data_IF_336386801978
#
_entry.id   IF_336386801978
#
_cell.length_a   1.000
_cell.length_b   1.000
_cell.length_c   1.000
_cell.angle_alpha   90.00
_cell.angle_beta   90.00
_cell.angle_gamma   90.00
#
_symmetry.space_group_name_H-M   'P 1'
#
loop_
_entity.id
_entity.type
_entity.pdbx_description
1 polymer ?
#
# COMPACT_ATOMS: atom_id res chain seq x y z
N UNK A 1 -20.91 -68.68 62.09
CA UNK A 1 -21.45 -68.71 61.15
C UNK A 1 -21.76 -67.13 60.59
N UNK A 2 -21.21 -66.79 59.71
CA UNK A 2 -20.66 -65.43 59.36
C UNK A 2 -21.20 -65.74 57.85
N UNK A 3 -21.93 -64.59 57.25
CA UNK A 3 -22.27 -63.98 55.78
C UNK A 3 -21.70 -63.60 55.21
N UNK A 4 -20.93 -63.72 54.24
CA UNK A 4 -20.13 -62.76 53.13
C UNK A 4 -20.84 -62.06 52.22
N UNK A 5 -21.04 -60.82 52.63
CA UNK A 5 -21.89 -59.90 51.16
C UNK A 5 -20.54 -59.46 50.24
N UNK A 6 -20.84 -59.68 49.11
CA UNK A 6 -19.74 -58.90 48.41
C UNK A 6 -20.43 -58.23 48.16
N UNK A 7 -19.87 -56.51 47.88
CA UNK A 7 -20.14 -55.37 47.21
C UNK A 7 -19.37 -55.64 45.33
N UNK A 8 -20.84 -55.76 44.95
CA UNK A 8 -20.12 -54.83 43.49
C UNK A 8 -20.08 -53.86 43.33
N UNK A 9 -18.98 -53.57 42.66
CA UNK A 9 -18.21 -52.32 42.23
C UNK A 9 -18.73 -52.08 40.74
N UNK A 10 -19.78 -51.13 40.96
CA UNK A 10 -19.94 -50.36 39.51
C UNK A 10 -19.24 -49.49 39.33
N UNK A 11 -18.84 -49.73 38.21
CA UNK A 11 -17.58 -49.03 37.61
C UNK A 11 -18.00 -47.82 36.52
N UNK A 12 -18.49 -46.75 36.65
CA UNK A 12 -19.16 -45.19 36.19
C UNK A 12 -18.56 -45.40 35.06
N UNK A 13 -18.89 -45.72 33.96
CA UNK A 13 -18.02 -45.66 32.51
C UNK A 13 -17.96 -43.65 32.15
N UNK A 14 -16.79 -43.31 32.78
CA UNK A 14 -16.68 -41.79 32.43
C UNK A 14 -17.16 -41.63 30.62
N UNK A 15 -17.78 -40.14 30.44
CA UNK A 15 -18.33 -39.81 29.07
C UNK A 15 -16.75 -40.09 28.49
N UNK A 16 -16.54 -40.53 26.93
CA UNK A 16 -15.82 -40.52 26.03
C UNK A 16 -15.92 -38.80 26.14
N UNK A 17 -15.44 -38.08 25.99
CA UNK A 17 -14.81 -36.89 24.95
C UNK A 17 -15.30 -36.94 23.73
N UNK A 18 -15.95 -37.20 22.82
CA UNK A 18 -15.83 -37.45 21.59
C UNK A 18 -15.20 -36.28 20.86
N UNK A 19 -13.87 -35.63 20.58
CA UNK A 19 -13.23 -34.83 20.08
C UNK A 19 -13.72 -34.54 18.67
N UNK A 20 -14.92 -34.25 18.54
CA UNK A 20 -15.19 -33.97 17.34
C UNK A 20 -14.93 -32.42 16.83
N UNK A 21 -13.57 -32.40 16.04
CA UNK A 21 -12.98 -31.75 15.62
C UNK A 21 -14.19 -31.00 14.83
N UNK A 22 -14.38 -29.62 14.93
CA UNK A 22 -15.49 -28.61 14.51
C UNK A 22 -15.04 -28.80 12.81
N UNK A 23 -15.77 -28.93 12.10
CA UNK A 23 -16.13 -29.10 10.97
C UNK A 23 -15.69 -27.85 10.01
N UNK A 24 -15.40 -26.62 10.88
CA UNK A 24 -16.28 -25.34 10.63
C UNK A 24 -14.65 -24.50 10.80
N UNK A 25 -13.18 -25.15 10.91
CA UNK A 25 -11.87 -24.75 10.60
C UNK A 25 -11.20 -24.18 9.64
N UNK A 26 -10.98 -23.05 8.90
CA UNK A 26 -10.21 -23.25 7.52
C UNK A 26 -9.48 -22.31 7.81
N UNK A 27 -7.89 -22.21 7.00
CA UNK A 27 -7.06 -21.07 6.63
C UNK A 27 -7.23 -20.03 5.41
N UNK A 28 -7.10 -18.93 5.39
CA UNK A 28 -6.62 -17.79 4.58
C UNK A 28 -4.93 -17.45 4.81
N UNK A 29 -4.47 -17.66 3.57
CA UNK A 29 -2.99 -17.60 3.66
C UNK A 29 -2.97 -16.75 2.49
N UNK A 30 -2.50 -15.55 2.73
CA UNK A 30 -2.81 -14.08 1.79
C UNK A 30 -0.58 -14.15 1.26
N UNK A 31 -0.88 -13.96 0.05
CA UNK A 31 0.91 -13.48 -0.29
C UNK A 31 1.11 -12.47 -0.54
N UNK A 32 1.75 -12.03 -0.78
CA UNK A 32 1.98 -10.18 -0.91
C UNK A 32 3.71 -9.98 -1.04
N UNK A 33 4.19 -8.91 -1.34
CA UNK A 33 5.45 -8.66 -1.06
C UNK A 33 5.76 -7.33 -0.77
N UNK A 34 5.36 -6.20 -1.52
CA UNK A 34 5.81 -4.85 -1.36
C UNK A 34 5.29 -4.23 -0.03
N UNK A 35 6.05 -2.93 0.35
CA UNK A 35 5.26 -2.10 1.14
C UNK A 35 4.12 -1.57 1.02
N UNK A 36 4.02 -0.90 -0.38
CA UNK A 36 2.73 -0.16 -0.79
C UNK A 36 1.58 -1.28 -1.23
N UNK A 37 1.77 -2.91 -1.33
CA UNK A 37 0.41 -3.86 -1.17
C UNK A 37 0.51 -4.30 -0.06
N UNK A 38 0.93 -4.04 0.94
CA UNK A 38 0.57 -4.42 2.32
C UNK A 38 0.00 -3.50 3.10
N UNK A 39 0.37 -1.89 3.18
CA UNK A 39 -0.75 -0.74 3.18
C UNK A 39 -2.10 -0.83 2.34
N UNK A 40 -2.20 -0.93 1.20
CA UNK A 40 -3.22 -0.55 0.43
C UNK A 40 -4.06 -2.17 -0.25
N UNK A 41 -3.10 -3.07 -0.21
CA UNK A 41 -4.37 -4.19 -0.26
C UNK A 41 -4.51 -5.22 0.63
N UNK A 42 -3.60 -5.81 1.56
CA UNK A 42 -3.59 -6.79 2.42
C UNK A 42 -4.54 -6.03 3.39
N UNK A 43 -4.29 -4.63 4.23
CA UNK A 43 -4.55 -4.00 5.05
C UNK A 43 -6.47 -4.28 4.96
N UNK A 44 -6.83 -3.43 3.65
CA UNK A 44 -8.16 -3.84 3.62
C UNK A 44 -8.65 -4.93 3.60
N UNK A 45 -8.46 -5.88 3.02
CA UNK A 45 -8.74 -6.85 2.70
C UNK A 45 -8.67 -7.70 3.99
N UNK A 46 -7.69 -7.66 4.86
CA UNK A 46 -7.29 -8.76 6.28
C UNK A 46 -9.36 -7.92 7.12
N UNK A 47 -9.45 -7.01 7.05
CA UNK A 47 -10.32 -6.20 7.64
C UNK A 47 -12.14 -6.54 7.05
N UNK A 48 -11.86 -6.69 5.96
CA UNK A 48 -13.00 -7.14 4.82
C UNK A 48 -13.25 -8.52 5.62
N UNK A 49 -12.13 -9.36 5.57
CA UNK A 49 -12.37 -10.57 6.09
C UNK A 49 -12.62 -11.43 7.42
N UNK A 50 -11.94 -10.28 8.01
CA UNK A 50 -12.78 -10.96 9.50
C UNK A 50 -13.77 -10.45 9.83
N UNK A 51 -14.25 -9.18 9.34
CA UNK A 51 -15.97 -8.75 9.26
C UNK A 51 -16.85 -9.69 8.83
N UNK A 52 -16.26 -10.26 7.48
CA UNK A 52 -17.72 -10.80 6.67
C UNK A 52 -17.29 -12.42 6.87
N UNK A 53 -16.40 -12.88 7.26
CA UNK A 53 -15.88 -14.63 7.53
C UNK A 53 -15.73 -14.83 9.29
N UNK A 54 -16.10 -13.42 10.28
CA UNK A 54 -16.36 -13.64 11.36
C UNK A 54 -17.49 -13.40 12.60
N UNK A 55 -18.35 -12.94 11.32
CA UNK A 55 -19.45 -12.22 12.50
C UNK A 55 -20.40 -12.59 11.35
N UNK A 56 -20.22 -11.96 9.86
CA UNK A 56 -21.64 -11.92 9.08
C UNK A 56 -21.74 -13.17 8.26
N UNK A 57 -20.97 -13.73 7.63
CA UNK A 57 -21.40 -14.95 6.82
C UNK A 57 -21.31 -16.48 7.76
N UNK A 58 -21.60 -16.52 9.14
CA UNK A 58 -22.50 -17.85 8.72
C UNK A 58 -23.99 -17.14 10.22
N UNK A 59 -24.48 -17.91 10.04
CA UNK A 59 -25.84 -18.41 11.04
C UNK A 59 -25.08 -17.64 11.96
N UNK A 60 -25.98 -17.15 13.49
CA UNK A 60 -25.33 -16.73 14.43
C UNK A 60 -25.10 -17.93 15.38
N UNK A 61 -25.44 -19.29 14.75
CA UNK A 61 -25.47 -20.54 15.43
C UNK A 61 -23.78 -21.31 14.75
N UNK A 62 -24.02 -20.88 13.35
CA UNK A 62 -22.59 -21.13 12.87
C UNK A 62 -21.42 -20.42 13.27
N UNK A 63 -21.40 -18.94 13.43
CA UNK A 63 -20.47 -18.66 13.64
C UNK A 63 -19.78 -18.71 15.52
N UNK A 64 -20.62 -19.47 15.80
CA UNK A 64 -20.39 -20.15 17.43
C UNK A 64 -19.74 -21.37 16.98
N UNK A 65 -18.08 -20.78 16.77
CA UNK A 65 -16.89 -22.33 16.68
C UNK A 65 -16.41 -22.41 15.30
N UNK A 66 -16.52 -21.37 14.54
CA UNK A 66 -15.92 -20.93 13.55
C UNK A 66 -14.60 -20.34 13.66
N UNK A 67 -13.05 -21.16 13.54
CA UNK A 67 -11.77 -20.69 14.09
C UNK A 67 -11.18 -20.05 12.55
N UNK A 68 -11.47 -19.03 12.29
CA UNK A 68 -10.74 -18.32 10.59
C UNK A 68 -9.20 -18.28 11.45
N UNK A 69 -7.87 -18.15 10.79
CA UNK A 69 -7.11 -18.36 10.56
C UNK A 69 -6.51 -17.72 9.56
N UNK A 70 -5.91 -16.38 9.94
CA UNK A 70 -5.16 -15.67 8.75
C UNK A 70 -3.77 -15.26 8.85
N UNK A 71 -3.26 -16.07 7.85
CA UNK A 71 -1.93 -16.19 7.84
C UNK A 71 -1.23 -15.40 6.49
N UNK A 72 -0.11 -14.36 7.34
CA UNK A 72 0.33 -13.26 5.50
C UNK A 72 1.76 -13.98 5.32
N UNK A 73 2.46 -14.04 4.46
CA UNK A 73 3.35 -14.83 3.87
C UNK A 73 4.22 -13.78 2.71
N UNK A 74 5.19 -12.98 3.33
CA UNK A 74 5.96 -12.32 2.25
C UNK A 74 7.10 -13.16 1.25
N UNK A 75 6.28 -12.37 -0.41
CA UNK A 75 7.62 -12.51 -1.13
C UNK A 75 8.81 -11.91 -1.27
N UNK A 76 10.19 -12.11 -1.94
CA UNK A 76 10.69 -11.20 -2.07
C UNK A 76 10.62 -10.05 -3.30
N UNK A 77 11.20 -8.97 -2.92
CA UNK A 77 10.93 -8.18 -3.61
C UNK A 77 11.63 -6.99 -3.70
N UNK A 78 12.30 -6.81 -4.79
CA UNK A 78 13.38 -5.92 -4.79
C UNK A 78 13.23 -4.59 -4.34
N UNK A 79 12.00 -3.92 -3.92
CA UNK A 79 11.62 -2.70 -3.60
C UNK A 79 11.28 -2.86 -1.80
N UNK A 80 11.64 -3.76 -1.10
CA UNK A 80 11.23 -4.41 0.32
C UNK A 80 11.96 -3.26 1.13
N UNK A 81 11.75 -2.78 2.27
CA UNK A 81 12.25 -2.28 3.19
C UNK A 81 12.83 -3.02 4.17
N UNK A 82 12.18 -4.01 4.43
CA UNK A 82 12.81 -5.00 5.58
C UNK A 82 11.98 -4.89 6.68
N UNK A 83 10.69 -3.86 6.85
CA UNK A 83 9.64 -3.29 7.93
C UNK A 83 8.40 -4.35 7.24
N UNK A 84 8.15 -4.62 6.19
CA UNK A 84 6.72 -5.74 5.53
C UNK A 84 6.03 -6.39 6.55
N UNK A 85 6.83 -7.54 7.22
CA UNK A 85 6.52 -8.37 8.15
C UNK A 85 5.95 -7.60 9.47
N UNK A 86 6.55 -7.02 10.15
CA UNK A 86 6.43 -6.25 11.21
C UNK A 86 5.41 -5.18 11.13
N UNK A 87 5.11 -4.76 9.76
CA UNK A 87 3.73 -3.36 9.07
C UNK A 87 2.50 -4.70 9.48
N UNK A 88 3.02 -6.20 8.85
CA UNK A 88 1.25 -6.91 8.82
C UNK A 88 1.54 -7.18 10.14
N UNK A 89 2.41 -7.77 10.98
CA UNK A 89 2.06 -8.26 12.91
C UNK A 89 1.32 -7.41 13.31
N UNK A 90 1.61 -6.08 12.94
CA UNK A 90 0.44 -4.78 13.83
C UNK A 90 -1.02 -4.97 12.96
N UNK A 91 -1.30 -5.42 12.38
CA UNK A 91 -2.44 -5.70 11.90
C UNK A 91 -3.53 -6.59 12.45
N UNK A 92 -4.56 -6.15 12.97
CA UNK A 92 -4.74 -7.02 14.92
C UNK A 92 -6.13 -8.30 13.79
N UNK A 93 -6.16 -8.29 13.07
CA UNK A 93 -7.03 -8.79 12.59
C UNK A 93 -6.20 -10.51 11.62
N UNK A 94 -4.56 -10.05 11.55
CA UNK A 94 -3.73 -11.13 11.19
C UNK A 94 -2.94 -12.03 12.40
N UNK A 95 -3.30 -13.44 12.41
CA UNK A 95 -2.31 -14.44 13.10
C UNK A 95 -1.25 -14.67 12.66
N UNK A 96 -0.75 -14.75 11.90
CA UNK A 96 1.01 -15.45 11.98
C UNK A 96 1.36 -14.39 10.31
N UNK A 97 2.83 -14.60 10.55
CA UNK A 97 3.21 -13.23 9.40
C UNK A 97 4.41 -13.73 9.44
N UNK A 98 4.73 -14.57 8.21
CA UNK A 98 6.49 -14.92 7.84
C UNK A 98 7.11 -14.47 6.59
N UNK A 99 8.12 -13.50 7.34
CA UNK A 99 9.04 -12.58 6.57
C UNK A 99 9.51 -12.67 5.32
N UNK A 100 9.85 -12.13 4.36
CA UNK A 100 10.58 -12.76 2.78
C UNK A 100 11.65 -13.73 2.71
N UNK A 101 12.38 -13.34 3.66
CA UNK A 101 13.76 -14.15 3.99
C UNK A 101 13.86 -15.54 4.17
N UNK A 102 12.56 -16.20 4.06
CA UNK A 102 12.29 -17.38 4.76
C UNK A 102 11.09 -18.12 3.12
N UNK A 103 10.95 -17.18 2.49
CA UNK A 103 9.52 -17.34 1.68
C UNK A 103 10.23 -18.31 0.79
N UNK A 104 11.40 -18.61 0.26
CA UNK A 104 11.94 -19.68 -0.85
C UNK A 104 11.80 -21.15 -0.22
N UNK A 105 12.32 -21.10 1.20
CA UNK A 105 11.99 -22.33 1.77
C UNK A 105 10.73 -23.09 2.21
N UNK A 106 9.72 -22.03 2.12
CA UNK A 106 8.00 -22.09 2.37
C UNK A 106 7.55 -22.65 0.58
N UNK A 107 7.74 -21.84 -0.51
CA UNK A 107 8.03 -22.58 -1.70
C UNK A 107 8.05 -23.45 -1.94
N UNK A 108 9.47 -23.78 -1.67
CA UNK A 108 10.45 -25.39 -2.59
C UNK A 108 9.90 -26.33 -1.32
N UNK A 109 9.78 -26.31 -0.18
CA UNK A 109 9.65 -27.05 0.68
C UNK A 109 8.39 -27.49 1.45
N UNK A 110 7.56 -26.05 1.10
CA UNK A 110 6.28 -26.21 2.16
C UNK A 110 6.57 -25.98 3.70
N UNK A 111 8.07 -25.45 3.85
CA UNK A 111 8.33 -25.35 5.49
C UNK A 111 8.29 -23.59 5.61
N UNK A 112 7.61 -23.79 6.75
CA UNK A 112 7.56 -22.12 7.63
C UNK A 112 8.83 -22.03 8.38
N UNK A 113 9.13 -21.22 8.51
CA UNK A 113 10.00 -20.72 9.96
C UNK A 113 9.79 -21.06 11.26
N UNK A 114 8.58 -20.98 11.46
CA UNK A 114 8.02 -21.39 12.27
C UNK A 114 7.32 -22.75 12.67
N UNK A 115 7.27 -23.26 11.70
CA UNK A 115 6.56 -24.82 11.41
C UNK A 115 5.30 -25.06 11.63
N UNK A 116 4.58 -23.64 10.86
CA UNK A 116 3.38 -24.02 11.18
C UNK A 116 2.56 -25.06 10.76
N UNK A 117 1.52 -25.34 11.42
CA UNK A 117 0.18 -26.16 10.94
C UNK A 117 -0.25 -25.82 10.02
N UNK A 118 -1.05 -26.48 9.68
CA UNK A 118 -2.08 -26.51 8.49
C UNK A 118 -3.40 -27.12 8.19
N UNK A 119 -4.69 -26.32 8.39
CA UNK A 119 -5.90 -27.02 8.69
C UNK A 119 -5.86 -27.88 7.45
N UNK A 120 -7.12 -28.64 7.31
CA UNK A 120 -7.72 -29.45 6.37
C UNK A 120 -8.06 -28.79 4.89
N UNK A 121 -8.82 -27.39 5.43
CA UNK A 121 -9.57 -26.38 4.24
C UNK A 121 -9.06 -25.01 4.45
N UNK A 122 -8.83 -24.31 3.51
CA UNK A 122 -8.45 -23.24 3.09
C UNK A 122 -8.04 -22.36 2.07
N UNK A 123 -8.12 -21.13 1.96
CA UNK A 123 -7.56 -20.27 0.48
C UNK A 123 -6.34 -19.39 0.52
N UNK A 124 -5.60 -19.51 -0.59
CA UNK A 124 -4.82 -18.95 -0.73
C UNK A 124 -5.05 -17.79 -1.43
N UNK A 125 -5.01 -16.35 -1.22
CA UNK A 125 -5.10 -15.21 -1.63
C UNK A 125 -3.82 -14.64 -1.91
N UNK A 126 -3.55 -14.34 -3.31
CA UNK A 126 -2.91 -13.60 -3.86
C UNK A 126 -2.91 -11.72 -3.75
N UNK A 127 -2.08 -11.07 -3.92
CA UNK A 127 -2.07 -10.12 -3.11
C UNK A 127 -0.39 -9.20 -3.71
N UNK A 128 0.00 -9.83 -4.33
CA UNK A 128 1.51 -9.18 -4.51
C UNK A 128 2.74 -10.54 -4.91
N UNK A 129 3.24 -9.57 -5.96
CA UNK A 129 4.54 -11.08 -6.08
C UNK A 129 3.96 -11.66 -7.73
N UNK A 130 4.58 -12.61 -7.72
CA UNK A 130 4.59 -13.53 -8.91
C UNK A 130 3.15 -14.33 -8.71
N UNK A 131 2.23 -14.35 -9.95
CA UNK A 131 0.84 -15.30 -10.12
C UNK A 131 1.46 -16.89 -9.96
N UNK A 132 2.41 -16.94 -10.22
CA UNK A 132 2.79 -18.67 -10.10
C UNK A 132 3.25 -18.67 -8.39
N UNK A 133 3.07 -18.12 -7.60
CA UNK A 133 3.31 -18.60 -5.92
C UNK A 133 2.08 -19.37 -5.73
N UNK A 134 0.96 -18.56 -5.81
CA UNK A 134 -0.20 -19.02 -5.60
C UNK A 134 -0.22 -20.64 -6.00
N UNK A 135 -0.18 -20.79 -7.06
CA UNK A 135 -0.15 -22.54 -7.68
C UNK A 135 0.34 -23.40 -6.89
N UNK A 136 1.67 -22.85 -6.58
CA UNK A 136 2.50 -24.13 -6.35
C UNK A 136 1.78 -24.18 -4.95
N UNK A 137 1.60 -23.22 -3.96
CA UNK A 137 1.78 -23.16 -2.49
C UNK A 137 -0.07 -23.53 -2.41
N UNK A 138 -1.02 -23.42 -3.52
CA UNK A 138 -2.25 -23.84 -2.97
C UNK A 138 -2.51 -25.26 -3.42
N UNK A 139 -1.69 -25.48 -4.54
CA UNK A 139 -1.65 -26.98 -4.53
C UNK A 139 -0.97 -27.70 -3.47
N UNK A 140 -0.09 -28.02 -2.87
CA UNK A 140 0.76 -28.11 -1.95
C UNK A 140 -0.21 -28.02 -0.83
N UNK A 141 -0.89 -27.24 -0.34
CA UNK A 141 -1.71 -27.43 0.98
C UNK A 141 -3.04 -28.04 0.74
N UNK A 142 -2.92 -28.00 -0.55
CA UNK A 142 -4.96 -28.54 -1.02
C UNK A 142 -6.04 -27.26 -0.86
N UNK A 143 -5.27 -26.24 -0.88
CA UNK A 143 -6.30 -24.94 -0.90
C UNK A 143 -7.02 -24.37 -2.06
N UNK A 144 -7.89 -23.84 -1.69
CA UNK A 144 -8.57 -23.45 -3.10
C UNK A 144 -7.18 -22.09 -3.22
N UNK A 145 -7.98 -21.20 -4.50
CA UNK A 145 -7.02 -20.23 -5.13
C UNK A 145 -7.61 -19.34 -5.57
N UNK A 146 -7.03 -17.88 -5.15
CA UNK A 146 -7.77 -16.59 -5.58
C UNK A 146 -6.64 -15.23 -5.79
N UNK A 147 -6.85 -15.16 -7.27
CA UNK A 147 -5.99 -14.20 -7.55
C UNK A 147 -6.79 -12.90 -7.65
N UNK A 148 -6.29 -11.63 -7.08
CA UNK A 148 -5.92 -10.50 -7.39
C UNK A 148 -5.28 -9.62 -8.52
N UNK A 149 -6.08 -9.80 -9.35
CA UNK A 149 -5.64 -9.37 -11.07
C UNK A 149 -5.23 -8.08 -11.28
N UNK A 150 -4.99 -6.90 -11.03
CA UNK A 150 -4.63 -5.78 -11.46
C UNK A 150 -4.94 -5.45 -12.81
N UNK A 151 -3.97 -5.63 -13.40
CA UNK A 151 -3.86 -5.51 -14.96
C UNK A 151 -4.34 -6.91 -16.30
N UNK A 152 -3.13 -7.84 -15.43
CA UNK A 152 -3.03 -9.00 -16.22
C UNK A 152 -3.37 -10.34 -15.19
N UNK A 153 -4.16 -11.13 -15.56
CA UNK A 153 -4.43 -12.58 -15.14
C UNK A 153 -3.90 -13.62 -15.71
N UNK A 154 -2.58 -14.73 -15.38
CA UNK A 154 -2.26 -15.37 -15.74
C UNK A 154 -1.93 -16.73 -14.80
N UNK A 155 -2.08 -17.90 -15.77
CA UNK A 155 -2.45 -19.19 -14.98
C UNK A 155 -3.55 -19.98 -14.89
N UNK A 156 -4.24 -19.59 -15.90
CA UNK A 156 -5.94 -19.53 -15.62
C UNK A 156 -6.76 -20.80 -15.80
N UNK A 157 -6.08 -22.02 -16.22
CA UNK A 157 -5.84 -23.67 -15.98
C UNK A 157 -5.42 -23.66 -14.63
N UNK A 158 -4.80 -23.22 -13.73
CA UNK A 158 -4.38 -23.82 -12.78
C UNK A 158 -5.07 -23.02 -11.18
N UNK A 159 -5.42 -21.56 -11.22
CA UNK A 159 -5.80 -20.68 -10.74
C UNK A 159 -7.51 -21.26 -10.23
N UNK A 160 -8.26 -21.08 -9.81
CA UNK A 160 -9.76 -21.58 -9.33
C UNK A 160 -10.23 -20.31 -9.48
N UNK A 161 -9.79 -19.12 -8.96
CA UNK A 161 -10.88 -17.75 -9.27
C UNK A 161 -10.01 -16.60 -8.93
N UNK A 162 -10.35 -15.68 -9.75
CA UNK A 162 -9.74 -14.67 -10.35
C UNK A 162 -10.36 -13.36 -10.03
N UNK A 163 -9.96 -12.33 -8.74
CA UNK A 163 -11.05 -11.09 -8.52
C UNK A 163 -9.85 -9.93 -9.45
N UNK A 164 -10.83 -9.65 -10.40
CA UNK A 164 -10.23 -8.49 -11.10
C UNK A 164 -10.47 -7.25 -10.95
N UNK A 165 -9.72 -6.20 -11.11
CA UNK A 165 -10.09 -4.75 -11.01
C UNK A 165 -10.66 -4.12 -11.67
N UNK A 166 -10.50 -4.30 -12.99
CA UNK A 166 -11.69 -3.97 -14.41
C UNK A 166 -11.97 -5.07 -15.44
N UNK A 167 -13.14 -4.97 -16.08
CA UNK A 167 -13.55 -6.17 -17.05
C UNK A 167 -12.52 -6.19 -18.00
N UNK A 168 -11.70 -4.86 -18.61
CA UNK A 168 -10.88 -5.43 -19.69
C UNK A 168 -9.57 -6.24 -19.28
N UNK A 169 -9.87 -7.03 -18.42
CA UNK A 169 -8.75 -7.29 -17.55
C UNK A 169 -9.21 -8.84 -17.78
N UNK A 170 -10.75 -9.20 -17.82
CA UNK A 170 -10.74 -10.18 -17.95
C UNK A 170 -11.61 -10.53 -19.20
N UNK A 171 -11.96 -9.61 -19.98
CA UNK A 171 -12.13 -9.23 -21.63
C UNK A 171 -10.97 -10.07 -22.43
N UNK A 172 -9.75 -10.05 -22.20
CA UNK A 172 -8.26 -10.77 -22.72
C UNK A 172 -8.74 -12.15 -22.52
N UNK A 173 -9.13 -12.77 -21.63
CA UNK A 173 -9.07 -14.20 -21.15
C UNK A 173 -9.77 -15.09 -22.31
N UNK A 174 -9.33 -16.34 -22.45
CA UNK A 174 -9.95 -17.40 -23.42
C UNK A 174 -11.59 -17.78 -22.61
N UNK A 175 -12.51 -17.65 -23.05
CA UNK A 175 -14.20 -18.19 -23.03
C UNK A 175 -14.09 -18.94 -22.15
N UNK A 176 -13.53 -20.07 -22.38
CA UNK A 176 -13.59 -21.37 -21.32
C UNK A 176 -13.14 -20.96 -20.05
N UNK A 177 -12.57 -20.05 -19.49
CA UNK A 177 -11.74 -19.37 -18.35
C UNK A 177 -12.59 -18.01 -17.55
N UNK A 178 -13.69 -17.69 -18.55
CA UNK A 178 -14.92 -16.49 -18.09
C UNK A 178 -15.07 -16.83 -16.77
N UNK A 179 -15.70 -18.00 -16.55
CA UNK A 179 -16.41 -18.22 -15.43
C UNK A 179 -15.84 -18.17 -14.09
N UNK A 180 -14.67 -18.16 -14.00
CA UNK A 180 -13.15 -17.84 -13.39
C UNK A 180 -13.43 -16.27 -12.96
N UNK A 181 -13.86 -15.37 -13.73
CA UNK A 181 -13.33 -14.26 -13.20
C UNK A 181 -14.89 -13.36 -12.78
N UNK A 182 -13.98 -12.24 -11.61
CA UNK A 182 -14.86 -11.75 -11.07
C UNK A 182 -14.52 -10.44 -11.05
N UNK A 183 -15.42 -9.25 -11.14
CA UNK A 183 -14.91 -7.90 -11.24
C UNK A 183 -15.10 -7.36 -9.75
N UNK A 184 -13.97 -7.19 -8.93
CA UNK A 184 -14.25 -6.72 -7.80
C UNK A 184 -14.07 -5.21 -7.37
N UNK A 185 -13.13 -4.79 -8.35
CA UNK A 185 -12.79 -3.51 -8.34
C UNK A 185 -11.00 -2.93 -8.02
N UNK A 186 -11.10 -1.80 -7.59
CA UNK A 186 -9.80 -1.23 -7.00
C UNK A 186 -9.69 -1.38 -5.46
N UNK A 187 -9.03 -2.75 -5.31
CA UNK A 187 -8.21 -2.27 -3.35
C UNK A 187 -7.55 -1.19 -3.25
N UNK A 188 -7.03 -0.11 -3.90
CA UNK A 188 -6.52 1.03 -3.84
C UNK A 188 -7.93 2.12 -2.97
N UNK A 189 -8.60 2.04 -3.92
CA UNK A 189 -10.16 2.96 -3.44
C UNK A 189 -10.27 2.65 -2.14
N UNK A 190 -10.14 1.23 -1.27
CA UNK A 190 -10.56 1.36 0.12
C UNK A 190 -9.96 2.10 0.58
N UNK A 191 -8.71 2.86 0.66
CA UNK A 191 -7.90 3.68 1.02
C UNK A 191 -8.88 5.30 1.95
N UNK A 192 -9.47 5.47 0.66
CA UNK A 192 -10.60 6.63 0.57
C UNK A 192 -12.04 6.05 1.61
N UNK A 193 -11.94 5.04 1.64
CA UNK A 193 -13.71 4.42 2.73
C UNK A 193 -13.03 4.72 4.34
N UNK A 194 -11.88 4.49 4.26
CA UNK A 194 -11.27 4.15 6.25
C UNK A 194 -11.48 5.67 6.45
N UNK A 195 -11.29 6.76 5.42
CA UNK A 195 -10.93 8.30 6.01
C UNK A 195 -12.76 8.77 6.21
N UNK A 196 -13.49 8.30 5.53
CA UNK A 196 -15.35 8.50 5.20
C UNK A 196 -15.75 8.35 6.77
N UNK A 197 -15.38 6.72 7.25
CA UNK A 197 -16.09 6.00 8.24
C UNK A 197 -15.54 6.40 9.68
N UNK A 198 -14.37 7.28 9.61
CA UNK A 198 -13.95 8.21 10.89
C UNK A 198 -14.44 9.37 10.77
N UNK A 199 -15.26 10.14 9.63
CA UNK A 199 -15.74 11.26 9.56
C UNK A 199 -17.24 11.02 9.58
N UNK A 200 -17.73 11.58 11.29
CA UNK A 200 -19.01 12.27 11.25
C UNK A 200 -19.84 13.17 10.16
N UNK A 201 -21.00 13.23 9.56
CA UNK A 201 -21.28 13.50 8.52
C UNK A 201 -20.98 14.94 8.05
N UNK A 202 -20.33 15.44 6.40
CA UNK A 202 -19.65 16.52 6.12
C UNK A 202 -20.88 17.60 6.11
N UNK A 203 -20.23 18.56 7.23
CA UNK A 203 -20.96 19.83 7.03
C UNK A 203 -20.51 20.52 5.56
N UNK A 204 -21.29 21.04 4.46
CA UNK A 204 -21.09 21.75 3.67
C UNK A 204 -19.88 22.79 4.08
N UNK A 205 -19.28 22.76 3.14
CA UNK A 205 -17.83 23.74 3.85
C UNK A 205 -18.53 25.32 3.70
N UNK A 206 -18.73 25.68 4.38
CA UNK A 206 -18.85 27.05 4.75
C UNK A 206 -17.73 27.56 5.50
N UNK A 207 -17.38 28.60 5.08
CA UNK A 207 -16.39 29.66 4.99
C UNK A 207 -15.94 30.16 6.21
N UNK A 208 -15.26 29.21 7.08
CA UNK A 208 -14.23 29.76 8.52
C UNK A 208 -12.67 29.30 8.20
N UNK A 209 -11.98 29.92 8.28
CA UNK A 209 -10.52 30.27 8.19
C UNK A 209 -9.99 28.61 8.71
N UNK A 210 -10.07 28.27 7.48
CA UNK A 210 -9.51 26.42 7.12
C UNK A 210 -8.09 27.31 7.27
N UNK A 211 -7.08 26.62 8.41
CA UNK A 211 -5.44 26.59 8.35
C UNK A 211 -5.12 26.06 7.06
N UNK A 212 -4.51 26.47 5.61
CA UNK A 212 -4.01 26.15 4.57
C UNK A 212 -3.06 25.10 4.90
N UNK A 213 -3.78 23.87 4.28
CA UNK A 213 -2.51 22.60 4.63
C UNK A 213 -1.68 22.70 3.58
N UNK A 214 -0.39 22.02 3.09
CA UNK A 214 0.00 21.36 1.98
C UNK A 214 1.09 20.32 2.49
N UNK A 215 1.06 18.95 2.07
CA UNK A 215 1.95 18.05 2.35
C UNK A 215 3.03 17.69 1.20
N UNK A 216 4.05 17.52 2.15
CA UNK A 216 5.02 17.14 1.02
C UNK A 216 5.64 15.79 1.12
N UNK A 217 5.74 15.20 0.14
CA UNK A 217 5.56 13.60 0.23
C UNK A 217 7.19 13.79 -1.03
N UNK A 218 8.34 13.60 -0.31
CA UNK A 218 9.64 13.35 -0.85
C UNK A 218 9.81 12.28 -1.16
N UNK A 219 9.05 11.32 -0.91
CA UNK A 219 9.34 9.56 -1.44
C UNK A 219 10.24 8.84 -0.02
N UNK A 220 10.23 7.94 0.05
CA UNK A 220 10.57 6.70 0.95
C UNK A 220 11.93 5.95 0.81
N UNK A 221 12.38 6.31 -0.47
CA UNK A 221 13.56 5.46 -1.19
C UNK A 221 14.71 6.75 -0.97
N UNK A 222 16.36 6.21 -0.57
CA UNK A 222 17.39 6.89 -0.27
C UNK A 222 17.42 8.11 -1.70
N UNK A 223 17.51 7.49 -2.95
CA UNK A 223 17.81 7.98 -4.38
C UNK A 223 16.75 9.00 -4.65
N UNK A 224 15.47 8.89 -4.08
CA UNK A 224 14.22 9.79 -4.22
C UNK A 224 14.50 11.07 -2.72
N UNK A 225 15.01 10.57 -1.75
CA UNK A 225 14.52 11.41 -0.57
C UNK A 225 16.23 12.77 -1.14
N UNK A 226 17.09 12.05 -1.90
CA UNK A 226 18.25 12.89 -1.45
C UNK A 226 18.19 14.28 -2.78
N UNK A 227 16.97 14.05 -4.02
CA UNK A 227 16.62 15.14 -4.29
C UNK A 227 14.93 16.04 -3.50
N UNK A 228 14.53 14.81 -3.41
CA UNK A 228 13.00 15.28 -2.66
C UNK A 228 12.96 16.26 -1.67
N UNK A 229 13.70 15.71 -0.53
CA UNK A 229 13.49 16.68 0.61
C UNK A 229 14.25 18.18 0.20
N UNK A 230 15.49 17.80 -0.11
CA UNK A 230 16.10 19.48 -0.46
C UNK A 230 15.16 20.35 -1.36
N UNK A 231 14.35 19.85 -2.66
CA UNK A 231 13.60 20.37 -3.40
C UNK A 231 12.34 20.60 -2.56
N UNK A 232 11.72 19.99 -2.09
CA UNK A 232 10.58 20.29 -1.24
C UNK A 232 10.74 21.18 -0.40
N UNK A 233 11.32 20.89 0.41
CA UNK A 233 11.49 22.47 1.80
C UNK A 233 11.92 23.40 0.90
N UNK A 234 12.53 23.42 -0.15
CA UNK A 234 13.13 24.66 -0.34
C UNK A 234 11.90 25.56 -1.85
N UNK A 235 10.89 24.63 -1.35
CA UNK A 235 9.37 25.02 -2.36
C UNK A 235 8.20 25.57 -1.66
N UNK A 236 8.35 24.47 -0.44
CA UNK A 236 7.84 25.09 0.78
C UNK A 236 8.28 26.72 1.91
N UNK A 237 9.66 26.86 1.75
CA UNK A 237 10.00 27.99 2.09
C UNK A 237 9.55 29.09 0.84
N UNK A 238 9.71 29.25 -0.28
CA UNK A 238 9.19 30.03 -1.10
C UNK A 238 7.56 30.22 -1.09
N UNK A 239 6.96 29.51 -0.87
CA UNK A 239 5.19 29.14 -0.53
C UNK A 239 5.35 30.50 0.75
N UNK A 240 5.79 29.94 2.26
CA UNK A 240 5.41 30.20 2.61
C UNK A 240 6.11 31.78 3.06
N UNK A 241 6.98 32.26 2.46
CA UNK A 241 7.83 33.82 2.35
C UNK A 241 6.49 34.37 1.84
N UNK A 242 5.72 33.77 0.53
CA UNK A 242 4.18 34.55 0.28
C UNK A 242 3.27 34.62 0.48
N UNK A 243 2.82 32.95 1.39
CA UNK A 243 1.77 32.83 2.13
C UNK A 243 1.90 32.60 3.46
N UNK A 244 2.49 33.16 4.68
CA UNK A 244 2.60 33.28 6.07
C UNK A 244 1.85 32.38 7.00
N UNK A 245 0.30 31.91 6.54
CA UNK A 245 -0.70 31.06 7.05
C UNK A 245 -0.53 29.63 6.11
N UNK A 246 -0.08 29.10 5.81
CA UNK A 246 0.47 28.12 4.54
C UNK A 246 1.36 27.25 5.84
N UNK A 247 0.73 25.85 5.92
CA UNK A 247 1.59 24.88 7.02
C UNK A 247 1.94 23.83 6.38
N UNK A 248 3.01 23.38 6.69
CA UNK A 248 3.54 21.84 5.73
C UNK A 248 3.66 20.70 6.57
N UNK A 249 3.76 19.83 6.39
CA UNK A 249 3.59 18.25 6.47
C UNK A 249 4.46 17.36 6.08
N UNK A 250 5.51 16.70 6.21
CA UNK A 250 5.31 15.11 6.23
C UNK A 250 5.45 14.04 6.41
N UNK A 251 4.17 12.84 5.82
CA UNK A 251 3.53 12.04 6.23
C UNK A 251 5.18 11.36 5.87
N UNK A 252 5.83 10.39 7.33
CA UNK A 252 6.68 10.06 7.05
C UNK A 252 6.18 8.06 7.06
N UNK A 253 7.17 7.90 5.92
CA UNK A 253 7.12 6.05 5.49
C UNK A 253 7.27 5.33 6.90
N UNK A 254 6.88 4.66 7.59
CA UNK A 254 7.11 3.45 8.69
C UNK A 254 8.22 2.77 8.74
N UNK A 255 9.00 2.84 7.65
CA UNK A 255 10.21 2.38 6.95
C UNK A 255 11.10 3.59 6.91
N UNK A 256 10.97 4.58 7.43
CA UNK A 256 11.87 5.80 7.35
C UNK A 256 11.94 6.19 8.77
N UNK A 257 13.28 5.82 9.11
CA UNK A 257 13.39 6.64 10.58
C UNK A 257 13.84 8.63 10.60
N UNK A 258 13.41 9.13 11.26
CA UNK A 258 13.06 10.75 11.49
C UNK A 258 14.49 11.25 11.13
N UNK A 259 15.59 10.44 11.91
CA UNK A 259 17.20 11.27 11.71
C UNK A 259 17.65 10.67 10.39
N UNK A 260 17.29 9.53 9.79
CA UNK A 260 17.38 9.74 8.26
C UNK A 260 17.20 10.29 7.45
N UNK A 261 15.52 10.77 7.90
CA UNK A 261 14.55 11.42 6.54
C UNK A 261 15.17 13.25 7.05
N UNK A 262 15.78 13.35 8.34
CA UNK A 262 16.64 14.59 7.97
C UNK A 262 17.91 15.07 7.84
N UNK A 263 18.57 13.67 7.95
CA UNK A 263 19.96 13.60 7.15
C UNK A 263 20.21 14.41 5.36
N UNK A 264 18.80 14.15 5.00
CA UNK A 264 19.13 14.34 3.43
C UNK A 264 18.61 16.04 3.59
N UNK A 265 18.16 16.56 4.44
CA UNK A 265 17.92 18.11 4.48
C UNK A 265 19.55 18.66 5.05
N UNK A 266 20.57 17.66 5.44
CA UNK A 266 21.61 18.23 5.78
C UNK A 266 22.94 18.29 4.84
N UNK A 267 23.70 19.57 4.56
CA UNK A 267 24.40 20.11 3.40
C UNK A 267 25.41 18.95 3.60
N UNK A 268 26.25 18.49 4.66
CA UNK A 268 27.14 18.11 4.70
C UNK A 268 27.12 16.28 4.24
N UNK A 269 25.56 16.06 4.51
CA UNK A 269 25.13 14.96 4.02
C UNK A 269 24.59 14.29 2.71
N UNK A 270 24.12 15.52 2.43
CA UNK A 270 23.40 15.49 1.06
C UNK A 270 23.63 16.54 0.24
N UNK A 271 24.57 16.46 -1.14
CA UNK A 271 25.05 17.61 -1.89
C UNK A 271 24.25 18.15 -2.30
N UNK A 272 22.62 17.65 -2.71
CA UNK A 272 21.56 18.23 -3.55
C UNK A 272 20.98 18.94 -2.52
N UNK A 273 21.22 19.81 -1.40
CA UNK A 273 20.78 20.20 -0.77
C UNK A 273 21.61 22.05 -1.44
N UNK A 274 22.85 21.71 -2.10
CA UNK A 274 23.31 23.00 -3.13
C UNK A 274 22.31 23.27 -4.03
N UNK A 275 22.09 21.98 -4.85
CA UNK A 275 21.33 22.27 -5.88
C UNK A 275 20.41 23.01 -5.96
N UNK A 276 19.32 23.07 -4.75
CA UNK A 276 18.16 23.74 -4.48
C UNK A 276 18.45 24.93 -3.51
N UNK A 277 19.32 25.97 -3.84
CA UNK A 277 19.46 27.07 -3.14
C UNK A 277 20.07 27.11 -1.72
N UNK A 278 20.89 25.73 -1.26
CA UNK A 278 21.17 25.57 0.29
C UNK A 278 20.68 25.23 1.26
N UNK A 279 19.07 24.96 0.61
CA UNK A 279 18.51 24.54 1.82
C UNK A 279 19.03 23.62 2.92
N UNK A 280 18.69 24.30 4.23
CA UNK A 280 19.12 22.98 5.26
C UNK A 280 18.39 22.99 6.24
N UNK A 281 18.34 21.73 6.79
CA UNK A 281 16.40 21.67 8.16
C UNK A 281 17.41 20.97 9.40
N UNK A 282 17.04 20.71 10.46
CA UNK A 282 17.35 20.28 11.86
C UNK A 282 15.93 19.91 12.19
N UNK A 283 15.78 18.16 12.87
CA UNK A 283 14.87 17.81 13.72
C UNK A 283 15.06 18.33 14.84
N UNK A 284 13.77 18.46 15.19
CA UNK A 284 13.67 19.05 16.53
C UNK A 284 12.84 17.87 16.71
N UNK A 285 13.12 17.63 17.77
CA UNK A 285 12.21 16.17 18.86
C UNK A 285 11.57 16.81 19.63
N UNK A 286 10.25 17.73 19.31
CA UNK A 286 8.84 17.93 19.50
C UNK A 286 8.09 17.16 19.49
N UNK A 287 6.67 17.71 20.23
CA UNK A 287 5.57 16.62 19.89
C UNK A 287 4.46 17.55 19.10
N UNK A 288 4.22 17.43 18.16
CA UNK A 288 5.01 16.26 17.21
C UNK A 288 5.93 16.63 16.72
N UNK A 289 7.08 15.63 16.37
CA UNK A 289 8.36 16.06 15.49
C UNK A 289 8.68 17.03 14.93
N UNK A 290 9.21 17.40 14.60
CA UNK A 290 9.17 18.85 13.34
C UNK A 290 10.77 18.64 12.57
N UNK A 291 10.70 19.60 11.35
CA UNK A 291 11.88 19.95 10.35
C UNK A 291 11.87 21.35 10.48
N UNK A 292 12.80 21.80 11.31
CA UNK A 292 12.90 23.32 11.01
C UNK A 292 13.95 23.52 10.11
N UNK A 293 13.91 24.42 9.18
CA UNK A 293 15.14 24.88 7.95
C UNK A 293 15.82 25.72 8.48
N UNK A 294 16.86 26.31 7.99
CA UNK A 294 17.76 27.45 8.40
C UNK A 294 16.91 28.69 8.48
N UNK A 295 16.37 29.02 7.84
CA UNK A 295 15.19 30.19 7.58
C UNK A 295 13.87 30.48 8.35
N UNK A 296 13.44 29.41 8.98
CA UNK A 296 12.75 29.22 9.57
C UNK A 296 11.42 28.75 9.99
N UNK A 297 10.97 27.99 8.53
CA UNK A 297 10.16 27.24 7.97
C UNK A 297 9.70 25.96 8.79
N UNK A 298 8.77 25.84 9.50
CA UNK A 298 8.58 24.57 10.32
C UNK A 298 7.86 23.33 9.50
N UNK A 299 8.55 22.26 9.47
CA UNK A 299 7.51 21.51 8.96
C UNK A 299 7.44 20.40 10.02
N UNK A 300 5.72 19.81 10.15
CA UNK A 300 5.96 18.81 10.96
C UNK A 300 5.88 17.17 10.02
N UNK A 301 6.21 16.50 10.90
CA UNK A 301 6.46 15.08 10.95
C UNK A 301 5.26 14.41 11.69
N UNK A 302 4.43 13.47 10.63
CA UNK A 302 3.79 12.69 10.55
C UNK A 302 4.14 11.30 10.60
N UNK A 303 4.16 10.80 11.98
CA UNK A 303 4.76 9.36 12.54
C UNK A 303 3.67 8.11 12.43
N UNK A 304 2.55 8.69 12.38
CA UNK A 304 1.47 7.79 12.29
C UNK A 304 1.19 7.30 11.67
N UNK A 305 0.34 6.33 10.79
CA UNK A 305 0.63 5.58 9.25
C UNK A 305 -0.73 4.57 9.13
N UNK A 306 -1.56 4.91 8.50
CA UNK A 306 -1.71 5.69 7.48
C UNK A 306 -1.78 7.18 8.09
N UNK A 307 -1.65 7.96 7.14
CA UNK A 307 -1.68 9.44 7.49
C UNK A 307 -2.94 9.91 6.84
N UNK A 308 -4.04 9.46 6.47
CA UNK A 308 -4.97 9.96 5.36
C UNK A 308 -6.06 10.85 6.13
N UNK A 309 -5.98 10.77 7.22
CA UNK A 309 -6.93 12.14 7.90
C UNK A 309 -6.71 12.88 7.61
N UNK A 310 -5.05 13.40 7.51
CA UNK A 310 -3.77 14.69 7.65
C UNK A 310 -4.25 14.85 5.80
N UNK A 311 -3.68 14.17 5.12
CA UNK A 311 -3.66 13.97 3.82
C UNK A 311 -5.11 14.79 2.95
N UNK A 312 -6.23 14.09 3.38
CA UNK A 312 -7.24 14.54 3.16
C UNK A 312 -7.99 15.96 3.47
N UNK A 313 -6.63 16.55 4.45
CA UNK A 313 -7.42 18.03 4.98
C UNK A 313 -6.59 18.50 4.08
N UNK A 314 -5.38 18.40 3.22
CA UNK A 314 -4.74 19.25 1.93
C UNK A 314 -5.60 19.97 1.15
N UNK A 315 -4.99 21.09 0.89
CA UNK A 315 -5.45 21.82 0.11
C UNK A 315 -4.85 20.84 -1.81
N UNK A 316 -3.32 20.79 -1.59
CA UNK A 316 -2.55 20.46 -2.62
C UNK A 316 -0.98 19.70 -1.67
N UNK A 317 -0.95 18.46 -2.93
CA UNK A 317 0.33 18.06 -2.09
C UNK A 317 1.47 18.02 -3.08
N UNK A 318 2.87 17.47 -2.75
CA UNK A 318 4.26 17.93 -3.62
C UNK A 318 4.38 16.45 -3.23
N UNK A 319 4.31 15.80 -4.35
CA UNK A 319 4.87 14.28 -4.62
C UNK A 319 6.15 13.82 -5.67
N UNK A 320 6.45 13.14 -5.32
CA UNK A 320 7.20 12.43 -6.25
C UNK A 320 6.61 11.42 -7.10
N UNK A 321 7.23 10.75 -8.63
CA UNK A 321 6.65 9.64 -8.70
C UNK A 321 6.17 8.13 -7.73
N UNK A 322 5.39 7.44 -7.84
CA UNK A 322 5.36 6.32 -7.32
C UNK A 322 3.86 6.03 -6.67
N UNK A 323 3.77 4.85 -5.57
CA UNK A 323 2.45 4.43 -5.06
C UNK A 323 2.02 5.84 -4.22
N UNK A 324 2.51 6.81 -3.62
CA UNK A 324 1.56 7.78 -3.29
C UNK A 324 0.90 8.64 -4.19
N UNK A 325 1.54 8.56 -5.68
CA UNK A 325 0.77 8.96 -6.48
C UNK A 325 -1.27 8.72 -6.65
N UNK A 326 -1.18 7.20 -6.77
CA UNK A 326 -2.27 6.38 -6.28
C UNK A 326 -2.88 6.29 -5.24
N UNK A 327 -2.70 6.21 -4.14
CA UNK A 327 -2.92 6.92 -2.88
C UNK A 327 -4.19 7.81 -2.88
N UNK A 328 -2.97 9.60 -2.91
CA UNK A 328 -3.43 10.75 -3.27
C UNK A 328 -4.85 10.70 -4.34
N UNK A 329 -4.65 10.05 -5.26
CA UNK A 329 -5.44 9.90 -6.33
C UNK A 329 -6.74 9.32 -5.85
N UNK A 330 -6.66 8.18 -5.04
CA UNK A 330 -7.83 7.50 -4.13
C UNK A 330 -8.10 8.15 -3.10
N UNK A 331 -7.79 9.08 -2.33
CA UNK A 331 -8.31 10.23 -1.52
C UNK A 331 -9.08 11.38 -2.07
N UNK A 332 -8.14 11.49 -3.73
CA UNK A 332 -8.98 12.58 -4.50
C UNK A 332 -8.65 14.15 -4.05
N UNK A 333 -7.07 13.77 -3.66
CA UNK A 333 -5.99 15.02 -3.20
C UNK A 333 -5.50 15.49 -4.16
N UNK A 334 -5.60 16.77 -4.25
CA UNK A 334 -5.06 17.33 -5.68
C UNK A 334 -3.69 17.50 -5.25
N UNK A 335 -2.53 17.35 -6.23
CA UNK A 335 -1.24 16.98 -6.47
C UNK A 335 -0.72 17.81 -7.41
N UNK A 336 1.05 17.94 -7.11
CA UNK A 336 1.73 17.87 -8.31
C UNK A 336 2.76 17.15 -7.94
N UNK A 337 3.18 16.25 -8.67
CA UNK A 337 3.90 15.60 -9.00
C UNK A 337 5.23 15.75 -9.98
N UNK A 338 6.68 15.52 -8.98
CA UNK A 338 7.94 16.09 -8.99
C UNK A 338 8.87 15.11 -9.51
N UNK A 339 9.26 14.97 -10.65
CA UNK A 339 10.16 14.26 -11.06
C UNK A 339 11.62 15.13 -11.14
N UNK A 340 12.19 15.69 -10.12
CA UNK A 340 13.60 16.30 -10.63
C UNK A 340 14.69 15.14 -11.87
N UNK A 341 14.95 16.01 -12.99
CA UNK A 341 16.52 15.64 -13.30
C UNK A 341 17.57 15.90 -13.32
N UNK A 342 17.62 16.54 -12.06
CA UNK A 342 19.05 17.45 -12.01
C UNK A 342 20.44 16.13 -11.84
N UNK A 343 19.89 15.32 -11.35
CA UNK A 343 21.06 14.13 -12.25
C UNK A 343 19.90 12.83 -12.51
N UNK A 344 20.21 12.35 -13.84
CA UNK A 344 20.09 11.28 -14.28
C UNK A 344 20.22 10.07 -13.84
N UNK A 345 21.25 10.04 -13.20
CA UNK A 345 21.68 8.71 -12.32
C UNK A 345 20.57 8.27 -11.15
N UNK A 346 20.38 9.01 -10.40
CA UNK A 346 19.27 8.91 -9.31
C UNK A 346 17.95 7.70 -10.20
N UNK A 347 17.89 7.47 -11.55
CA UNK A 347 16.91 7.28 -11.80
C UNK A 347 17.61 5.42 -11.65
N UNK A 348 18.37 4.94 -11.94
CA UNK A 348 18.61 3.63 -11.69
C UNK A 348 18.03 2.68 -10.60
N UNK A 349 16.98 3.19 -10.46
CA UNK A 349 16.25 2.28 -9.28
C UNK A 349 14.71 2.16 -10.04
N UNK A 350 14.74 1.64 -11.31
CA UNK A 350 13.57 1.21 -12.27
C UNK A 350 13.61 -0.10 -12.01
N UNK A 351 12.47 -0.63 -12.06
CA UNK A 351 11.77 -1.86 -11.75
C UNK A 351 11.81 -3.14 -13.33
N UNK A 352 12.00 -4.26 -13.39
CA UNK A 352 12.30 -4.91 -14.75
C UNK A 352 13.79 -4.72 -15.05
N UNK A 353 13.86 -5.60 -16.40
CA UNK A 353 14.78 -5.67 -17.21
C UNK A 353 15.51 -4.36 -17.52
N UNK A 354 15.03 -2.97 -17.48
CA UNK A 354 16.12 -1.87 -17.52
C UNK A 354 16.58 -1.57 -16.47
N UNK A 355 16.15 -1.88 -15.13
CA UNK A 355 16.49 -1.74 -13.54
C UNK A 355 17.96 -2.87 -13.97
N UNK A 356 17.70 -3.84 -13.95
CA UNK A 356 19.07 -4.78 -14.30
C UNK A 356 19.58 -4.43 -15.86
N UNK A 357 19.70 -3.49 -16.28
CA UNK A 357 20.89 -3.55 -17.58
C UNK A 357 21.10 -1.99 -16.78
N UNK A 358 20.92 -1.22 -15.84
CA UNK A 358 21.65 0.09 -15.40
C UNK A 358 22.08 -0.30 -14.15
N UNK A 359 22.32 -1.46 -13.85
CA UNK A 359 23.26 -1.93 -12.68
C UNK A 359 23.95 -2.80 -12.78
N UNK A 360 24.22 -3.04 -14.07
CA UNK A 360 25.46 -3.62 -14.03
C UNK A 360 26.93 -2.97 -14.52
N UNK A 361 28.26 -3.34 -13.49
CA UNK A 361 29.42 -2.84 -13.19
C UNK A 361 29.43 -2.40 -14.94
N UNK A 362 29.96 -1.04 -15.19
CA UNK A 362 30.78 -0.73 -15.90
C UNK A 362 30.35 -0.25 -17.21
N UNK A 363 28.94 -0.26 -17.29
CA UNK A 363 28.27 0.14 -18.60
C UNK A 363 26.84 0.54 -18.05
N UNK A 364 26.19 0.49 -16.97
CA UNK A 364 25.49 1.01 -16.73
C UNK A 364 24.94 1.93 -16.51
N UNK A 365 26.02 2.81 -16.25
CA UNK A 365 25.69 4.71 -15.84
C UNK A 365 24.88 4.91 -17.06
N UNK A 366 26.08 4.83 -18.61
CA UNK A 366 25.55 5.46 -19.82
C UNK A 366 23.93 4.29 -19.91
N UNK A 367 24.11 3.31 -20.25
CA UNK A 367 23.03 2.60 -20.50
C UNK A 367 21.60 3.26 -19.66
N UNK A 368 21.84 3.56 -18.06
CA UNK A 368 20.70 4.51 -17.23
C UNK A 368 19.85 5.51 -17.67
N UNK A 369 21.39 6.80 -18.46
CA UNK A 369 21.20 7.81 -19.42
C UNK A 369 20.51 7.63 -20.32
N UNK A 370 20.72 6.65 -21.37
CA UNK A 370 20.11 6.20 -22.82
C UNK A 370 18.47 5.85 -21.98
N UNK A 371 18.44 5.16 -21.56
CA UNK A 371 16.80 5.03 -21.01
C UNK A 371 16.20 6.02 -20.34
N UNK A 372 16.85 6.60 -19.61
CA UNK A 372 16.32 7.74 -19.12
C UNK A 372 15.70 8.46 -20.22
N UNK A 373 16.94 8.95 -21.13
CA UNK A 373 16.80 9.80 -22.16
C UNK A 373 15.29 9.61 -23.10
N UNK A 374 15.51 8.09 -23.43
CA UNK A 374 13.98 7.64 -23.97
C UNK A 374 12.91 7.84 -23.58
N UNK A 375 12.76 7.52 -22.41
CA UNK A 375 11.86 7.58 -21.66
C UNK A 375 11.22 9.10 -21.40
N UNK A 376 12.04 9.72 -21.20
CA UNK A 376 11.95 11.22 -21.81
C UNK A 376 11.30 11.65 -22.79
N UNK A 377 11.79 11.11 -23.72
CA UNK A 377 11.53 11.29 -25.05
C UNK A 377 9.89 10.83 -25.44
N UNK A 378 9.55 9.53 -24.76
CA UNK A 378 8.83 8.73 -25.08
C UNK A 378 6.79 9.46 -24.12
N UNK A 379 7.26 11.12 -23.63
CA UNK A 379 6.07 11.38 -22.87
C UNK A 379 4.97 10.42 -22.44
N UNK A 380 5.41 9.53 -21.33
CA UNK A 380 4.64 8.82 -21.17
C UNK A 380 3.71 9.52 -19.77
N UNK A 381 2.78 9.33 -19.47
CA UNK A 381 2.03 9.75 -18.35
C UNK A 381 2.46 8.59 -16.85
N UNK A 382 3.16 9.17 -15.53
CA UNK A 382 3.84 8.58 -14.86
C UNK A 382 3.15 8.61 -13.41
N UNK A 383 2.13 10.00 -13.39
CA UNK A 383 1.32 9.54 -12.15
C UNK A 383 0.22 8.94 -12.47
N UNK A 384 0.11 7.92 -11.25
CA UNK A 384 -0.83 6.67 -11.70
C UNK A 384 -2.45 7.75 -11.79
N UNK A 385 -3.13 8.93 -11.45
CA UNK A 385 -4.21 9.21 -11.74
C UNK A 385 -4.48 9.66 -13.19
N UNK A 386 -3.49 9.94 -14.19
CA UNK A 386 -3.22 10.13 -14.89
C UNK A 386 -3.03 9.21 -16.21
N UNK A 387 -2.39 8.11 -15.80
CA UNK A 387 -2.49 6.46 -16.38
C UNK A 387 -3.37 6.07 -16.12
N UNK A 388 -4.67 6.02 -14.92
CA UNK A 388 -5.96 5.45 -15.10
C UNK A 388 -6.43 6.63 -16.28
N UNK A 389 -6.68 7.62 -16.07
CA UNK A 389 -7.31 8.74 -16.80
C UNK A 389 -7.25 8.11 -18.11
N UNK A 390 -5.35 7.97 -18.65
CA UNK A 390 -5.08 7.98 -19.98
C UNK A 390 -5.14 9.56 -20.21
N UNK A 391 -4.67 10.06 -20.09
CA UNK A 391 -4.70 11.95 -19.62
C UNK A 391 -4.25 12.54 -18.40
N UNK A 392 -3.72 13.81 -18.65
CA UNK A 392 -2.92 14.53 -17.53
C UNK A 392 -4.61 14.76 -16.82
N UNK A 393 -4.57 14.65 -15.57
CA UNK A 393 -5.72 14.94 -14.51
C UNK A 393 -5.04 15.65 -12.99
N UNK A 394 -3.55 15.10 -12.97
CA UNK A 394 -2.34 16.20 -11.97
C UNK A 394 -1.19 16.41 -12.75
N UNK A 395 -0.15 17.88 -13.02
CA UNK A 395 0.69 18.06 -13.35
C UNK A 395 1.50 16.75 -13.01
N UNK A 396 2.73 17.21 -14.47
CA UNK A 396 3.60 16.05 -13.60
C UNK A 396 4.96 17.25 -14.32
N UNK A 397 5.06 17.42 -13.18
CA UNK A 397 6.94 18.33 -13.45
C UNK A 397 8.07 17.75 -13.57
N UNK A 398 8.26 17.43 -14.68
CA UNK A 398 9.28 16.55 -15.28
C UNK A 398 10.72 17.55 -15.81
N UNK A 399 11.66 17.28 -15.44
CA UNK A 399 12.96 18.17 -15.66
C UNK A 399 14.23 18.60 -15.07
N UNK A 400 14.83 19.88 -14.69
CA UNK A 400 15.20 20.53 -13.94
C UNK A 400 14.27 21.71 -13.07
N UNK A 401 14.15 21.07 -12.24
CA UNK A 401 13.02 21.77 -11.01
C UNK A 401 13.42 23.02 -10.72
N UNK A 402 13.44 24.18 -10.36
CA UNK A 402 13.74 25.81 -9.72
C UNK A 402 12.45 25.15 -8.30
N UNK A 403 13.14 25.82 -7.31
CA UNK A 403 11.86 25.95 -6.46
C UNK A 403 11.31 26.85 -6.45
N UNK A 404 11.51 28.07 -6.98
CA UNK A 404 10.64 29.12 -7.29
C UNK A 404 9.85 28.73 -8.80
N UNK A 405 10.19 28.73 -9.56
CA UNK A 405 9.12 27.98 -10.75
C UNK A 405 8.31 27.04 -10.38
N UNK A 406 8.54 25.78 -9.08
CA UNK A 406 7.01 25.49 -8.61
C UNK A 406 6.69 25.93 -7.66
N UNK A 407 6.96 26.70 -6.68
CA UNK A 407 6.43 27.61 -5.64
C UNK A 407 5.48 28.28 -6.62
N UNK A 408 5.76 28.89 -8.11
CA UNK A 408 5.11 29.92 -8.49
C UNK A 408 3.30 28.90 -8.86
N UNK A 409 3.73 27.88 -9.25
CA UNK A 409 2.84 26.63 -9.80
C UNK A 409 2.36 26.74 -8.30
N UNK A 410 2.46 26.41 -7.52
CA UNK A 410 1.65 26.12 -6.41
C UNK A 410 1.11 27.56 -5.73
N UNK A 411 1.52 27.88 -5.52
CA UNK A 411 0.66 30.12 -5.37
C UNK A 411 -0.44 29.64 -5.93
N UNK A 412 0.07 29.85 -7.80
CA UNK A 412 -1.59 29.96 -8.77
C UNK A 412 -2.82 28.91 -8.47
N UNK A 413 -2.56 27.88 -7.88
CA UNK A 413 -3.41 26.82 -7.43
C UNK A 413 -3.83 27.22 -6.10
N UNK A 414 -3.29 27.34 -5.12
CA UNK A 414 -3.80 27.97 -3.87
C UNK A 414 -4.33 29.85 -4.20
N UNK A 415 -4.11 30.42 -5.34
CA UNK A 415 -4.83 31.77 -5.47
C UNK A 415 -6.63 31.35 -6.19
N UNK A 416 -5.90 30.04 -6.70
CA UNK A 416 -7.07 29.86 -8.13
C UNK A 416 -8.11 28.38 -7.44
N UNK A 417 -8.38 28.16 -6.48
CA UNK A 417 -9.87 27.37 -5.54
C UNK A 417 -10.07 26.55 -6.62
N UNK A 418 -10.75 27.35 -7.75
CA UNK A 418 -11.17 26.44 -8.84
C UNK A 418 -10.73 25.26 -9.64
N UNK A 419 -9.76 26.04 -9.59
CA UNK A 419 -8.71 24.73 -10.28
C UNK A 419 -7.99 23.30 -10.03
N UNK A 420 -8.35 23.75 -7.99
CA UNK A 420 -8.21 22.48 -7.22
C UNK A 420 -9.55 21.66 -6.93
N UNK A 421 -10.57 22.67 -6.92
CA UNK A 421 -11.75 21.95 -7.18
C UNK A 421 -12.19 20.92 -8.24
N UNK A 422 -11.62 21.47 -9.37
CA UNK A 422 -11.41 20.71 -10.76
C UNK A 422 -10.89 19.44 -10.94
N UNK A 423 -9.39 20.13 -10.18
CA UNK A 423 -8.62 18.58 -10.01
C UNK A 423 -9.31 17.21 -8.99
N UNK A 424 -9.94 18.02 -8.02
CA UNK A 424 -10.53 16.82 -6.97
C UNK A 424 -11.86 16.17 -7.71
N UNK A 425 -12.64 16.60 -8.49
CA UNK A 425 -13.92 15.99 -9.25
C UNK A 425 -13.07 15.26 -9.99
N UNK A 426 -12.22 15.33 -11.21
CA UNK A 426 -11.73 14.80 -11.83
C UNK A 426 -10.99 13.53 -11.03
N UNK A 427 -10.38 13.44 -9.99
CA UNK A 427 -9.50 12.21 -9.24
C UNK A 427 -10.72 11.33 -8.41
N UNK A 428 -12.11 12.26 -8.26
CA UNK A 428 -12.89 11.42 -7.84
C UNK A 428 -13.63 10.32 -9.18
N UNK A 429 -13.68 11.16 -9.92
CA UNK A 429 -14.30 10.43 -11.45
C UNK A 429 -13.76 9.30 -12.09
N UNK A 430 -12.33 9.26 -11.77
CA UNK A 430 -11.79 8.80 -12.42
C UNK A 430 -10.80 6.77 -11.43
N UNK A 431 -11.23 7.37 -9.96
CA UNK A 431 -10.81 6.80 -9.00
C UNK A 431 -11.90 5.11 -9.26
N UNK A 432 -11.58 4.07 -8.39
CA UNK A 432 -12.48 3.05 -8.61
C UNK A 432 -13.57 2.85 -7.67
N UNK A 433 -14.44 1.97 -7.70
CA UNK A 433 -15.61 2.24 -6.84
C UNK A 433 -14.77 1.60 -5.59
N UNK A 434 -15.44 1.64 -4.47
CA UNK A 434 -14.97 1.53 -3.07
C UNK A 434 -16.27 -0.15 -2.89
N UNK A 435 -15.45 -1.19 -1.80
CA UNK A 435 -15.98 -2.09 -1.96
C UNK A 435 -15.30 -3.44 -2.68
N UNK A 436 -14.24 -3.21 -3.36
CA UNK A 436 -13.39 -4.26 -3.66
C UNK A 436 -13.13 -5.40 -2.77
N UNK A 437 -12.53 -4.81 -1.54
CA UNK A 437 -12.49 -5.70 -0.61
C UNK A 437 -13.55 -6.67 0.22
N UNK A 438 -14.20 -5.95 0.36
CA UNK A 438 -15.59 -6.85 0.44
C UNK A 438 -16.09 -7.52 -0.75
N UNK A 439 -15.93 -7.11 -1.72
CA UNK A 439 -16.22 -7.93 -3.12
C UNK A 439 -15.62 -9.10 -3.03
N UNK A 440 -14.06 -9.15 -2.67
CA UNK A 440 -12.79 -10.17 -2.78
C UNK A 440 -13.13 -11.08 -1.67
N UNK A 441 -13.84 -10.59 -0.04
CA UNK A 441 -13.99 -11.37 0.88
C UNK A 441 -15.02 -12.11 0.59
N UNK A 442 -16.26 -12.03 -0.07
CA UNK A 442 -17.09 -12.68 -0.46
C UNK A 442 -16.78 -13.66 -1.26
N UNK A 443 -16.40 -13.45 -2.71
CA UNK A 443 -15.72 -14.34 -3.72
C UNK A 443 -14.77 -15.26 -2.44
N UNK A 444 -14.24 -15.12 -1.73
CA UNK A 444 -12.81 -16.37 -0.77
C UNK A 444 -14.08 -16.79 -0.03
N UNK A 445 -15.04 -16.07 0.49
CA UNK A 445 -16.68 -16.78 1.19
C UNK A 445 -16.73 -17.75 0.14
N UNK A 446 -16.92 -17.38 -0.66
CA UNK A 446 -17.57 -18.67 -1.73
C UNK A 446 -16.66 -20.19 -2.20
N UNK A 447 -15.69 -19.52 -2.44
CA UNK A 447 -14.75 -20.54 -2.52
C UNK A 447 -14.55 -21.49 -1.48
N UNK A 448 -14.80 -21.05 0.35
CA UNK A 448 -14.48 -21.96 1.32
C UNK A 448 -15.72 -23.06 1.31
N UNK A 449 -17.25 -22.37 0.79
CA UNK A 449 -18.39 -23.29 1.00
C UNK A 449 -18.29 -24.32 -0.16
N UNK A 450 -17.73 -24.30 -1.56
CA UNK A 450 -17.36 -25.37 -2.48
C UNK A 450 -16.43 -26.37 -2.02
#
# INVERSE_FOLDING_TARGET
>A
MGDRRQGRMIKEKQPTINNQSSTNDFDILILSNGPGEITTWVRPVVKALRQKLGWEGFSKAEAIGTHLRISVVLSPCPHASGKEADIARSYPEVDRVQAAEHFWQFLLWGKTHENWDWRSKGVVIFLGGDQFFPVVIAKRLGYRSVVYAEWEARWHNLIDRFAVMKPEVAAKVAPKYAHKFTVVGDLMAETASEVVLEKTPHTPHTSQSQTELISLLPGSKPAKLSQGVPLTLAIAEYVQAKRPQTKFFIPVAPTLELQTLASFADPEKNPYTQTFGGISAQLINSEPPILKTHNGLTVELITHHPAYDKLSQCQICLTTVGANTAELGSLAVPMIVLLPTQQLDAMKSWDGLPGILANLPGVGSSFAKLINWIFLQRKGLLAWPNIWAKSEVVPELVGKLQPEEVGEIVLDYLNHPEKLDKMRAKLQSIRGETGAADKLAKLVYEEIKD
#
